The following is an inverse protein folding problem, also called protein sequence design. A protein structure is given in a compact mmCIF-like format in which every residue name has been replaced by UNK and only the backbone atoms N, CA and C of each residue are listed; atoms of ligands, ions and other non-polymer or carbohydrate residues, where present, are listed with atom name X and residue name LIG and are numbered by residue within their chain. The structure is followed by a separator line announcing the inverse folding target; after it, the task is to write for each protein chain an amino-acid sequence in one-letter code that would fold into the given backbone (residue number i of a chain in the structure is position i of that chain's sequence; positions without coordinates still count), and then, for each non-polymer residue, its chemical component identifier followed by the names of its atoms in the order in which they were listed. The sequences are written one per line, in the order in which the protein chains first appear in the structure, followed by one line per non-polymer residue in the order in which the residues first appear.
data_IF_980335239459
#
_entry.id   IF_980335239459
#
_cell.length_a   1.000
_cell.length_b   1.000
_cell.length_c   1.000
_cell.angle_alpha   90.00
_cell.angle_beta   90.00
_cell.angle_gamma   90.00
#
_symmetry.space_group_name_H-M   'P 1'
#
loop_
_entity.id
_entity.type
_entity.pdbx_description
1 polymer ?
#
# COMPACT_ATOMS: atom_id res chain seq x y z
N UNK A 1 -5.29 -0.07 -10.62
CA UNK A 1 -5.50 -1.02 -9.72
C UNK A 1 -6.81 -0.54 -9.10
N UNK A 2 -7.87 -0.65 -9.50
CA UNK A 2 -9.32 -0.38 -9.01
C UNK A 2 -9.16 -0.27 -7.42
N UNK A 3 -9.37 0.86 -7.09
CA UNK A 3 -9.87 1.08 -5.58
C UNK A 3 -11.08 0.44 -4.95
N UNK A 4 -11.75 0.15 -5.87
CA UNK A 4 -13.08 -0.37 -5.91
C UNK A 4 -13.47 -1.62 -5.38
N UNK A 5 -11.76 -2.40 -5.42
CA UNK A 5 -11.51 -3.85 -5.09
C UNK A 5 -11.48 -3.97 -3.68
N UNK A 6 -10.78 -2.98 -3.03
CA UNK A 6 -10.13 -3.36 -1.88
C UNK A 6 -11.05 -2.61 -0.60
N UNK A 7 -12.76 -1.95 -1.20
CA UNK A 7 -13.88 -1.64 0.13
C UNK A 7 -14.26 -2.83 0.12
N UNK A 8 -14.82 -3.38 -0.93
CA UNK A 8 -15.26 -4.63 -1.35
C UNK A 8 -14.21 -6.02 -0.33
N UNK A 9 -13.58 -5.89 -0.46
CA UNK A 9 -12.82 -6.75 -0.10
C UNK A 9 -12.75 -6.96 1.52
N UNK A 10 -12.50 -5.43 2.19
CA UNK A 10 -12.73 -5.46 4.04
C UNK A 10 -14.46 -5.20 4.03
N UNK A 11 -14.83 -5.41 3.53
CA UNK A 11 -16.81 -5.61 3.83
C UNK A 11 -17.11 -6.75 3.74
N UNK A 12 -16.45 -7.99 2.57
CA UNK A 12 -16.60 -9.23 2.95
C UNK A 12 -16.14 -9.77 3.67
N UNK A 13 -14.83 -9.36 4.17
CA UNK A 13 -13.77 -10.01 5.08
C UNK A 13 -14.91 -9.82 6.74
N UNK A 14 -15.12 -9.01 6.67
CA UNK A 14 -15.90 -8.38 8.29
C UNK A 14 -17.42 -9.00 8.18
N UNK A 15 -18.19 -9.09 6.60
CA UNK A 15 -18.97 -9.33 7.02
C UNK A 15 -19.37 -11.21 7.32
N UNK A 16 -18.32 -11.47 6.72
CA UNK A 16 -18.02 -12.92 6.78
C UNK A 16 -17.21 -13.54 8.12
N UNK A 17 -16.93 -12.53 9.04
CA UNK A 17 -16.37 -12.89 10.09
C UNK A 17 -14.65 -13.52 9.94
N UNK A 18 -13.91 -13.38 8.61
CA UNK A 18 -12.67 -14.04 8.33
C UNK A 18 -11.77 -12.95 8.36
N UNK A 19 -11.42 -13.74 9.78
CA UNK A 19 -10.19 -12.77 10.77
C UNK A 19 -8.93 -13.06 10.47
N UNK A 20 -8.54 -14.61 9.54
CA UNK A 20 -7.02 -14.61 8.81
C UNK A 20 -6.93 -13.18 7.61
N UNK A 21 -8.10 -13.27 6.99
CA UNK A 21 -8.28 -12.07 5.59
C UNK A 21 -8.30 -10.82 6.62
N UNK A 22 -9.14 -10.51 7.84
CA UNK A 22 -8.99 -9.53 8.51
C UNK A 22 -7.07 -8.85 8.82
N UNK A 23 -6.43 -9.87 9.36
CA UNK A 23 -5.16 -10.22 9.64
C UNK A 23 -4.19 -9.99 8.48
N UNK A 24 -4.63 -10.52 7.79
CA UNK A 24 -3.83 -10.25 6.35
C UNK A 24 -3.57 -8.95 5.46
N UNK A 25 -4.83 -8.15 5.58
CA UNK A 25 -5.17 -6.63 5.00
C UNK A 25 -4.87 -5.77 5.95
N UNK A 26 -4.55 -6.31 7.12
CA UNK A 26 -4.04 -5.45 8.15
C UNK A 26 -2.33 -5.54 8.22
N UNK A 27 -1.58 -6.60 7.73
CA UNK A 27 -0.08 -6.57 7.21
C UNK A 27 -0.33 -5.71 6.73
N UNK A 28 -0.91 -6.23 5.27
CA UNK A 28 -0.72 -4.93 4.20
C UNK A 28 -0.54 -3.69 4.26
N UNK A 29 -1.91 -3.65 5.19
CA UNK A 29 -1.72 -1.86 5.22
C UNK A 29 -0.04 -1.37 6.17
N UNK A 30 -0.16 -2.25 6.91
CA UNK A 30 1.15 -1.63 7.85
C UNK A 30 2.17 -1.48 6.99
N UNK A 31 2.51 -3.04 6.25
CA UNK A 31 3.97 -3.04 5.18
C UNK A 31 3.70 -1.74 4.42
N UNK A 32 2.27 -1.10 3.67
CA UNK A 32 1.99 -0.21 2.67
C UNK A 32 2.54 1.30 3.57
N UNK A 33 1.78 1.66 4.81
CA UNK A 33 2.61 2.82 5.26
C UNK A 33 3.54 3.14 5.74
N UNK A 34 4.86 2.10 6.39
CA UNK A 34 6.06 1.72 6.78
C UNK A 34 6.95 2.13 5.46
N UNK A 35 6.42 1.44 4.07
CA UNK A 35 7.30 1.87 2.83
C UNK A 35 6.91 3.14 2.43
N UNK A 36 5.65 4.00 2.56
CA UNK A 36 5.21 5.24 2.25
C UNK A 36 6.40 6.26 3.30
N UNK A 37 6.45 5.82 4.52
CA UNK A 37 7.28 6.65 5.00
C UNK A 37 8.66 6.50 5.05
N UNK A 38 9.31 5.72 4.92
CA UNK A 38 10.36 5.02 4.12
C UNK A 38 10.87 6.34 2.87
N UNK A 39 9.86 6.05 2.19
CA UNK A 39 9.64 6.61 0.76
C UNK A 39 9.92 8.50 0.97
N UNK A 40 8.70 9.01 2.14
CA UNK A 40 9.29 10.15 2.43
C UNK A 40 10.56 10.72 3.22
N UNK A 41 11.18 9.76 3.89
CA UNK A 41 12.26 10.04 5.01
C UNK A 41 13.79 9.66 3.67
N UNK A 42 12.97 9.27 2.54
CA UNK A 42 13.97 9.15 1.35
C UNK A 42 13.93 11.05 0.48
N UNK A 43 12.74 11.95 0.79
CA UNK A 43 12.42 12.86 -0.09
C UNK A 43 11.49 12.57 -0.94
N UNK A 44 11.05 11.53 -0.85
CA UNK A 44 10.05 11.17 -2.35
C UNK A 44 8.37 11.01 -2.06
N UNK A 45 7.70 11.93 -2.60
CA UNK A 45 6.38 12.53 -2.49
C UNK A 45 5.97 13.25 -1.96
N UNK A 46 6.86 14.65 -1.40
CA UNK A 46 7.21 15.91 -0.81
C UNK A 46 6.46 16.77 -1.47
N UNK A 47 5.98 16.53 -2.93
CA UNK A 47 5.33 17.63 -3.55
C UNK A 47 3.76 17.25 -3.92
N UNK A 48 2.54 16.73 -3.49
CA UNK A 48 1.69 16.77 -4.26
C UNK A 48 1.27 15.33 -5.33
N UNK A 49 2.09 14.52 -5.56
CA UNK A 49 3.07 13.66 -6.83
C UNK A 49 1.81 12.38 -6.80
N UNK A 50 1.47 11.80 -7.40
CA UNK A 50 0.42 10.60 -7.16
C UNK A 50 1.55 9.73 -6.80
N UNK A 51 0.84 8.44 -6.66
CA UNK A 51 1.76 7.37 -6.27
C UNK A 51 2.84 7.16 -7.24
N UNK A 52 1.83 7.22 -8.31
CA UNK A 52 2.59 6.68 -9.92
C UNK A 52 4.21 7.67 -9.77
N UNK A 53 3.97 8.98 -9.73
CA UNK A 53 5.17 9.60 -10.07
C UNK A 53 5.98 9.47 -9.10
N UNK A 54 5.45 9.02 -8.20
CA UNK A 54 6.52 8.99 -6.84
C UNK A 54 7.40 7.65 -6.87
N UNK A 55 6.27 6.41 -7.16
CA UNK A 55 7.20 5.12 -7.89
C UNK A 55 8.28 5.31 -9.43
N UNK A 56 7.85 6.05 -10.01
CA UNK A 56 8.48 6.79 -11.21
C UNK A 56 10.41 6.80 -10.65
N UNK A 57 10.24 7.78 -9.23
CA UNK A 57 11.27 7.90 -8.87
C UNK A 57 11.93 7.09 -7.93
N UNK A 58 11.72 6.04 -7.62
CA UNK A 58 12.09 5.20 -6.56
C UNK A 58 13.30 4.60 -8.16
N UNK A 59 14.71 4.58 -7.67
CA UNK A 59 15.23 3.40 -8.69
C UNK A 59 14.95 2.19 -8.72
N UNK A 60 14.62 1.63 -9.92
CA UNK A 60 14.18 -0.08 -9.88
C UNK A 60 15.29 -0.92 -9.38
N UNK A 61 14.75 -2.10 -8.58
CA UNK A 61 15.55 -2.84 -8.11
C UNK A 61 16.43 -3.44 -9.24
N UNK A 62 18.16 -2.68 -8.22
CA UNK A 62 19.19 -3.21 -9.35
C UNK A 62 19.05 -5.21 -9.01
N UNK A 63 19.44 -5.25 -10.44
CA UNK A 63 19.13 -6.96 -10.00
C UNK A 63 20.83 -7.28 -9.68
N UNK A 64 20.96 -8.28 -7.97
CA UNK A 64 22.04 -8.56 -7.83
C UNK A 64 21.39 -9.94 -7.24
#
# INVERSE_FOLDING_TARGET
MNVRNWDDLIRKAVTEGNDALIASLSEQLSKCEKAHSILRAKGYGMQGSTIEATAALVPGKREW
#
